data_IF_631925143636
#
_entry.id   IF_631925143636
#
_cell.length_a   1.000
_cell.length_b   1.000
_cell.length_c   1.000
_cell.angle_alpha   90.00
_cell.angle_beta   90.00
_cell.angle_gamma   90.00
#
_symmetry.space_group_name_H-M   'P 1'
#
loop_
_entity.id
_entity.type
_entity.pdbx_description
1 polymer ?
#
# COMPACT_ATOMS: atom_id res chain seq x y z
N UNK A 1 1.92 -33.27 19.12
CA UNK A 1 1.46 -32.86 18.19
C UNK A 1 1.49 -31.52 17.91
N UNK A 2 2.40 -32.04 16.30
CA UNK A 2 2.44 -30.38 16.17
C UNK A 2 1.53 -29.55 15.91
N UNK A 3 1.23 -28.68 16.11
CA UNK A 3 0.54 -27.29 16.02
C UNK A 3 0.06 -27.58 14.92
N UNK A 4 -1.65 -28.07 14.51
CA UNK A 4 -2.27 -27.25 13.08
C UNK A 4 -2.51 -25.91 13.54
N UNK A 5 -1.80 -25.16 12.23
CA UNK A 5 -2.22 -23.48 12.00
C UNK A 5 -3.51 -23.13 12.05
N UNK A 6 -3.77 -22.83 12.80
CA UNK A 6 -5.63 -22.66 12.54
C UNK A 6 -6.01 -21.35 12.18
N UNK A 7 -5.04 -21.21 11.40
CA UNK A 7 -5.08 -19.91 10.44
C UNK A 7 -6.46 -20.56 9.13
N UNK A 8 -6.54 -21.55 9.06
CA UNK A 8 -7.83 -21.67 7.76
C UNK A 8 -8.61 -22.85 8.45
N UNK A 9 -9.50 -22.58 9.85
CA UNK A 9 -10.48 -22.86 10.20
C UNK A 9 -11.75 -23.01 9.23
N UNK A 10 -12.25 -23.95 8.79
CA UNK A 10 -13.38 -24.04 8.12
C UNK A 10 -13.48 -23.05 6.95
N UNK A 11 -12.43 -23.22 5.83
CA UNK A 11 -12.39 -22.47 4.72
C UNK A 11 -12.29 -20.95 4.58
N UNK A 12 -12.90 -19.90 5.52
CA UNK A 12 -12.99 -18.91 5.94
C UNK A 12 -11.84 -17.95 6.41
N UNK A 13 -10.92 -17.09 5.51
CA UNK A 13 -9.73 -16.81 6.14
C UNK A 13 -9.47 -15.94 7.40
N UNK A 14 -8.98 -16.00 8.30
CA UNK A 14 -9.26 -15.25 9.77
C UNK A 14 -9.68 -14.05 9.83
N UNK A 15 -10.74 -13.19 10.22
CA UNK A 15 -11.16 -11.84 10.39
C UNK A 15 -9.97 -10.80 10.40
N UNK A 16 -8.66 -11.42 10.76
CA UNK A 16 -7.26 -10.63 10.87
C UNK A 16 -6.87 -10.53 9.40
N UNK A 17 -7.38 -11.39 8.10
CA UNK A 17 -6.55 -11.99 7.34
C UNK A 17 -7.80 -10.64 6.29
N UNK A 18 -9.05 -10.57 6.31
CA UNK A 18 -9.38 -9.56 5.57
C UNK A 18 -9.46 -8.35 5.89
N UNK A 19 -9.06 -8.24 7.41
CA UNK A 19 -8.66 -6.35 7.90
C UNK A 19 -7.24 -6.30 7.14
N UNK A 20 -6.14 -7.26 6.78
CA UNK A 20 -4.85 -7.21 6.21
C UNK A 20 -5.11 -7.02 4.85
N UNK A 21 -6.09 -7.54 3.91
CA UNK A 21 -6.45 -7.31 2.65
C UNK A 21 -6.89 -5.68 2.54
N UNK A 22 -8.28 -5.56 3.02
CA UNK A 22 -8.46 -4.32 3.25
C UNK A 22 -7.56 -3.46 3.60
N UNK A 23 -6.47 -3.55 4.30
CA UNK A 23 -5.16 -2.53 4.41
C UNK A 23 -4.85 -2.32 3.23
N UNK A 24 -4.22 -3.55 2.91
CA UNK A 24 -3.20 -3.55 1.53
C UNK A 24 -3.90 -2.81 0.15
N UNK A 25 -5.53 -2.84 0.27
CA UNK A 25 -5.79 -2.47 -0.83
C UNK A 25 -5.65 -1.26 -0.59
N UNK A 26 -5.94 -0.59 0.99
CA UNK A 26 -6.46 0.89 0.84
C UNK A 26 -5.08 1.49 0.82
N UNK A 27 -3.44 1.03 1.09
CA UNK A 27 -2.32 1.75 1.01
C UNK A 27 -2.26 1.40 -0.66
N UNK A 28 -2.82 0.49 -1.80
CA UNK A 28 -2.42 0.62 -3.10
C UNK A 28 -2.90 1.69 -3.25
N UNK A 29 -3.52 1.45 -3.33
CA UNK A 29 -4.76 2.75 -3.77
C UNK A 29 -4.44 3.92 -3.48
N UNK A 30 -3.71 4.63 -2.26
CA UNK A 30 -3.49 5.79 -1.87
C UNK A 30 -1.57 6.09 -2.61
N UNK A 31 -1.02 4.81 -2.60
CA UNK A 31 -0.09 4.93 -3.61
C UNK A 31 -0.22 5.10 -4.88
N UNK A 32 -0.92 4.57 -5.33
CA UNK A 32 -1.06 4.62 -6.67
C UNK A 32 -1.42 5.95 -7.32
N UNK A 33 -2.43 6.41 -6.39
CA UNK A 33 -3.28 7.89 -6.41
C UNK A 33 -2.04 8.73 -6.41
N UNK A 34 -1.27 8.65 -5.49
CA UNK A 34 0.16 9.65 -5.34
C UNK A 34 1.37 9.75 -6.38
N UNK A 35 1.20 8.15 -7.06
CA UNK A 35 2.09 8.03 -8.39
C UNK A 35 1.24 9.13 -9.75
N UNK A 36 -0.21 8.92 -9.94
CA UNK A 36 -0.73 9.13 -10.44
C UNK A 36 -0.53 10.73 -10.69
N UNK A 37 -0.83 11.50 -9.76
CA UNK A 37 -0.56 12.90 -9.69
C UNK A 37 0.35 13.35 -9.87
N UNK A 38 1.45 12.35 -9.05
CA UNK A 38 3.33 12.82 -9.73
C UNK A 38 3.17 12.54 -11.48
N UNK A 39 2.85 12.14 -12.07
CA UNK A 39 2.81 11.84 -13.63
C UNK A 39 2.02 12.94 -14.40
N UNK A 40 1.12 13.64 -13.56
CA UNK A 40 -0.09 14.50 -14.15
C UNK A 40 1.11 15.72 -13.41
N UNK A 41 1.62 16.15 -13.02
CA UNK A 41 2.45 17.38 -12.43
C UNK A 41 3.65 17.09 -13.32
N UNK A 42 4.63 15.83 -13.81
CA UNK A 42 5.36 15.93 -14.50
C UNK A 42 5.15 15.92 -15.92
N UNK A 43 4.09 16.06 -16.34
CA UNK A 43 3.03 16.31 -17.85
C UNK A 43 3.38 17.77 -18.11
N UNK A 44 2.59 18.07 -16.76
CA UNK A 44 2.58 20.08 -16.62
C UNK A 44 4.27 20.52 -16.53
N UNK A 45 5.07 19.98 -16.50
CA UNK A 45 6.22 20.37 -16.68
C UNK A 45 6.66 20.52 -14.99
N UNK A 46 5.81 20.04 -13.74
CA UNK A 46 6.56 20.21 -12.61
C UNK A 46 7.19 19.05 -11.84
N UNK A 47 7.99 18.96 -12.17
CA UNK A 47 9.32 17.62 -11.02
C UNK A 47 9.61 18.14 -10.00
N UNK A 48 8.74 18.81 -9.23
CA UNK A 48 9.26 18.94 -7.44
C UNK A 48 8.42 18.02 -6.88
N UNK A 49 7.72 17.27 -7.12
CA UNK A 49 6.92 16.15 -6.34
C UNK A 49 7.97 14.97 -6.05
N UNK A 50 8.80 14.75 -7.29
CA UNK A 50 10.01 13.84 -6.97
C UNK A 50 10.90 14.12 -5.66
N UNK A 51 10.99 14.86 -5.80
CA UNK A 51 12.14 15.73 -4.54
C UNK A 51 11.37 15.51 -3.04
N UNK A 52 10.03 15.57 -3.09
CA UNK A 52 9.13 14.55 -1.52
C UNK A 52 9.93 13.98 -0.95
N UNK A 53 9.64 12.29 -1.32
CA UNK A 53 10.26 11.24 -0.93
C UNK A 53 11.73 11.60 -0.63
N UNK A 54 12.66 12.32 -1.47
CA UNK A 54 14.19 12.69 -1.02
C UNK A 54 14.28 13.33 0.45
N UNK A 55 13.23 13.91 0.41
CA UNK A 55 13.26 15.06 1.99
C UNK A 55 12.98 14.08 3.18
N UNK A 56 11.53 13.47 2.86
CA UNK A 56 11.52 12.26 4.20
C UNK A 56 12.50 11.53 4.40
N UNK A 57 13.05 11.30 3.52
CA UNK A 57 14.65 10.60 3.18
C UNK A 57 15.93 11.27 4.02
N UNK A 58 16.00 12.26 4.44
CA UNK A 58 16.76 13.65 4.60
C UNK A 58 17.92 13.49 3.54
N UNK A 59 17.64 13.57 2.15
CA UNK A 59 18.42 13.80 1.45
C UNK A 59 18.06 14.94 0.37
#
# INVERSE_FOLDING_TARGET
MPEQSSAWSQGNPPATFEKLWRGLILIAAIHLGGMTINLIAQMLGYNGLDGIPAKFLGL
#
